data_IF_188427202532
#
_entry.id   IF_188427202532
#
_cell.length_a   1.000
_cell.length_b   1.000
_cell.length_c   1.000
_cell.angle_alpha   90.00
_cell.angle_beta   90.00
_cell.angle_gamma   90.00
#
_symmetry.space_group_name_H-M   'P 1'
#
loop_
_entity.id
_entity.type
_entity.pdbx_description
1 polymer ?
#
# COMPACT_ATOMS: atom_id res chain seq x y z
N UNK A 1 -1.88 3.92 3.24
CA UNK A 1 -1.19 5.00 2.60
C UNK A 1 -0.93 4.53 0.81
N UNK A 2 -1.43 5.39 0.41
CA UNK A 2 -1.52 5.16 -1.58
C UNK A 2 -0.43 5.69 -2.06
N UNK A 3 0.04 5.12 -2.98
CA UNK A 3 1.14 5.19 -3.70
C UNK A 3 1.37 5.54 -5.48
N UNK A 4 1.70 6.19 -6.01
CA UNK A 4 1.71 6.58 -7.47
C UNK A 4 2.93 6.40 -7.99
N UNK A 5 3.41 5.08 -8.67
CA UNK A 5 4.44 5.12 -8.89
C UNK A 5 4.58 5.58 -10.76
N UNK A 6 5.04 6.76 -11.08
CA UNK A 6 5.35 6.74 -12.67
C UNK A 6 6.34 6.03 -13.47
N UNK A 7 5.57 5.53 -14.64
CA UNK A 7 6.15 5.06 -15.76
C UNK A 7 6.54 6.13 -16.58
N UNK A 8 7.70 5.56 -17.43
CA UNK A 8 7.85 6.23 -18.68
C UNK A 8 6.39 6.26 -19.86
N UNK A 9 6.09 6.48 -20.57
CA UNK A 9 5.26 6.54 -21.70
C UNK A 9 3.90 5.87 -21.37
N UNK A 10 3.61 5.44 -20.26
CA UNK A 10 2.77 4.62 -19.81
C UNK A 10 1.94 5.44 -18.80
N UNK A 11 0.76 4.89 -17.89
CA UNK A 11 0.14 5.09 -16.77
C UNK A 11 0.59 4.56 -15.49
N UNK A 12 0.46 5.35 -14.54
CA UNK A 12 1.42 5.30 -13.49
C UNK A 12 0.81 3.83 -12.69
N UNK A 13 1.60 2.91 -12.13
CA UNK A 13 1.06 1.68 -11.23
C UNK A 13 1.15 2.27 -9.63
N UNK A 14 -0.49 2.16 -9.51
CA UNK A 14 -0.78 2.60 -8.14
C UNK A 14 -0.37 1.76 -6.92
N UNK A 15 -0.51 1.51 -5.87
CA UNK A 15 -0.16 0.37 -4.42
C UNK A 15 -1.11 1.36 -3.60
N UNK A 16 -1.76 0.44 -3.02
CA UNK A 16 -2.27 0.80 -1.76
C UNK A 16 -1.91 -0.31 -0.53
N UNK A 17 -1.16 0.16 0.60
CA UNK A 17 -0.96 -0.57 1.84
C UNK A 17 -1.44 -0.13 3.15
N UNK A 18 -1.50 -0.43 3.93
CA UNK A 18 -2.22 -0.55 5.28
C UNK A 18 -1.61 -1.08 5.88
N UNK A 19 -2.25 -1.06 7.49
CA UNK A 19 -1.75 -1.68 9.12
C UNK A 19 -2.99 -2.19 9.11
N UNK A 20 -3.94 -2.12 9.33
CA UNK A 20 -5.37 -2.13 9.18
C UNK A 20 -6.49 -1.66 8.89
N UNK A 21 -7.80 -2.70 8.85
CA UNK A 21 -8.97 -1.76 8.18
C UNK A 21 -9.47 -0.99 9.35
N UNK A 22 -9.12 -1.75 11.00
CA UNK A 22 -9.81 -1.21 11.47
C UNK A 22 -9.26 0.36 12.46
N UNK A 23 -7.93 0.46 11.86
CA UNK A 23 -7.18 2.19 11.80
C UNK A 23 -6.19 1.45 12.92
N UNK A 24 -6.20 2.43 13.37
CA UNK A 24 -4.86 2.63 14.63
C UNK A 24 -5.33 3.18 16.31
N UNK A 25 -6.66 3.64 16.56
CA UNK A 25 -7.00 3.60 17.37
C UNK A 25 -7.34 4.87 17.47
N UNK A 26 -6.31 5.95 18.59
CA UNK A 26 -6.06 6.95 19.64
C UNK A 26 -4.76 7.77 18.76
N UNK A 27 -3.89 6.44 18.21
CA UNK A 27 -2.58 6.81 18.03
C UNK A 27 -2.38 7.55 16.77
N UNK A 28 -1.89 8.76 17.20
CA UNK A 28 -1.61 10.16 15.38
C UNK A 28 -0.50 9.83 15.14
N UNK A 29 0.58 9.03 15.21
CA UNK A 29 1.65 8.69 14.75
C UNK A 29 1.79 8.18 13.30
N UNK A 30 1.55 8.54 12.30
CA UNK A 30 1.89 7.87 10.66
C UNK A 30 2.66 6.72 10.67
N UNK A 31 3.88 6.92 11.53
CA UNK A 31 4.74 6.27 11.20
C UNK A 31 5.04 5.09 12.06
N UNK A 32 3.62 4.74 12.91
CA UNK A 32 3.53 4.04 14.25
C UNK A 32 4.04 2.44 13.83
N UNK A 33 3.13 2.00 12.82
CA UNK A 33 2.63 0.84 12.29
C UNK A 33 3.39 0.60 10.97
N UNK A 34 4.08 -0.51 10.62
CA UNK A 34 4.32 -1.32 9.39
C UNK A 34 3.13 -1.63 8.34
N UNK A 35 2.78 -0.97 7.27
CA UNK A 35 1.73 -0.78 6.28
C UNK A 35 2.57 -1.97 4.99
N UNK A 36 1.70 -2.95 4.83
CA UNK A 36 1.45 -3.73 3.89
C UNK A 36 -0.13 -4.18 2.51
N UNK A 37 0.34 -4.38 1.74
CA UNK A 37 -0.79 -4.98 0.84
C UNK A 37 -1.80 -5.87 1.47
N UNK A 38 -0.79 -6.87 1.71
CA UNK A 38 -1.68 -7.85 2.53
C UNK A 38 -2.05 -7.29 3.37
N UNK A 39 -2.96 -7.19 4.27
CA UNK A 39 -4.02 -6.29 4.91
C UNK A 39 -4.98 -7.54 6.27
N UNK A 40 -4.43 -7.29 7.12
CA UNK A 40 -4.68 -8.28 8.05
C UNK A 40 -6.66 -8.36 8.51
N UNK A 41 -7.04 -9.16 8.48
CA UNK A 41 -8.56 -9.70 8.84
C UNK A 41 -9.32 -8.27 10.25
N UNK A 42 -9.85 -7.99 9.86
CA UNK A 42 -11.04 -6.98 10.40
C UNK A 42 -11.12 -7.62 11.96
N UNK A 43 -11.08 -6.15 12.90
CA UNK A 43 -10.86 -7.48 14.34
C UNK A 43 -12.61 -6.68 14.85
N UNK A 44 -13.14 -6.04 14.38
CA UNK A 44 -14.49 -5.32 14.81
C UNK A 44 -15.58 -6.39 14.11
N UNK A 45 -16.59 -6.38 14.82
CA UNK A 45 -17.92 -7.33 14.86
C UNK A 45 -18.39 -6.57 13.36
N UNK A 46 -18.75 -5.41 13.43
CA UNK A 46 -19.50 -4.52 11.91
C UNK A 46 -17.89 -4.36 10.55
N UNK A 47 -16.98 -4.97 10.84
CA UNK A 47 -15.93 -4.69 9.52
C UNK A 47 -15.74 -5.75 9.22
N UNK A 48 -16.04 -7.57 10.33
CA UNK A 48 -15.81 -8.63 10.03
C UNK A 48 -17.64 -8.84 8.98
N UNK A 49 -18.56 -8.18 9.27
CA UNK A 49 -19.84 -8.35 8.35
C UNK A 49 -19.45 -7.72 7.20
N UNK A 50 -19.11 -6.79 7.11
CA UNK A 50 -18.21 -5.83 5.98
C UNK A 50 -17.50 -6.30 4.53
N UNK A 51 -16.53 -7.28 5.93
CA UNK A 51 -15.27 -7.99 4.94
C UNK A 51 -16.35 -9.26 3.92
N UNK A 52 -17.12 -9.73 5.04
CA UNK A 52 -18.08 -10.95 4.19
C UNK A 52 -18.95 -10.97 2.98
N UNK A 53 -19.26 -9.12 2.99
CA UNK A 53 -20.23 -8.37 1.72
C UNK A 53 -19.33 -8.38 0.86
N UNK A 54 -17.87 -8.54 0.86
CA UNK A 54 -16.50 -7.92 0.00
C UNK A 54 -15.94 -8.95 -0.56
N UNK A 55 -15.48 -10.05 0.74
CA UNK A 55 -15.61 -11.46 -0.07
C UNK A 55 -16.41 -12.20 -1.59
N UNK A 56 -18.03 -11.41 -1.15
CA UNK A 56 -18.80 -12.11 -2.24
C UNK A 56 -19.36 -11.26 -3.33
N UNK A 57 -18.34 -9.83 -2.87
CA UNK A 57 -18.41 -9.02 -4.16
C UNK A 57 -17.14 -9.44 -4.80
N UNK A 58 -16.08 -10.14 -4.46
CA UNK A 58 -15.21 -10.41 -5.87
C UNK A 58 -15.74 -11.32 -6.58
N UNK A 59 -16.37 -12.58 -6.05
CA UNK A 59 -16.75 -13.41 -7.19
C UNK A 59 -17.88 -12.79 -7.79
N UNK A 60 -18.62 -11.63 -8.12
CA UNK A 60 -19.29 -10.70 -9.02
C UNK A 60 -18.41 -9.64 -10.25
N UNK A 61 -17.50 -9.54 -10.15
CA UNK A 61 -16.28 -8.95 -10.90
C UNK A 61 -16.13 -9.55 -12.31
N UNK A 62 -15.95 -8.41 -13.32
CA UNK A 62 -15.86 -8.97 -14.40
C UNK A 62 -14.97 -9.95 -14.69
N UNK A 63 -14.49 -10.94 -15.96
CA UNK A 63 -13.53 -11.59 -15.96
C UNK A 63 -13.49 -12.88 -15.60
N UNK A 64 -12.26 -13.45 -15.82
CA UNK A 64 -12.23 -14.95 -15.02
C UNK A 64 -11.01 -14.69 -13.93
N UNK A 65 -10.87 -15.99 -12.81
CA UNK A 65 -10.42 -16.21 -11.49
C UNK A 65 -8.93 -15.36 -11.50
N UNK A 66 -8.33 -15.18 -12.44
CA UNK A 66 -7.41 -14.44 -12.92
C UNK A 66 -7.16 -12.68 -12.88
N UNK A 67 -8.36 -12.35 -12.88
CA UNK A 67 -8.88 -10.67 -13.26
C UNK A 67 -9.47 -10.56 -11.92
N UNK A 68 -9.36 -11.37 -10.87
CA UNK A 68 -10.03 -10.91 -9.70
C UNK A 68 -9.39 -10.89 -8.77
N UNK A 69 -8.89 -10.26 -7.81
CA UNK A 69 -7.88 -10.24 -6.40
C UNK A 69 -8.14 -12.03 -5.24
N UNK A 70 -7.81 -12.30 -5.04
CA UNK A 70 -7.27 -13.83 -4.48
C UNK A 70 -8.41 -13.27 -2.72
N UNK A 71 -8.62 -12.23 -2.56
CA UNK A 71 -9.00 -12.12 -1.37
C UNK A 71 -9.64 -10.45 -1.11
N UNK A 72 -10.22 -9.80 -0.46
CA UNK A 72 -10.50 -8.56 0.03
C UNK A 72 -9.19 -7.73 1.12
N UNK A 73 -8.92 -8.57 1.40
CA UNK A 73 -7.59 -8.63 2.42
C UNK A 73 -6.14 -8.47 1.54
N UNK A 74 -6.20 -8.89 -0.18
CA UNK A 74 -4.88 -8.37 -0.88
C UNK A 74 -5.22 -7.63 -1.93
N UNK A 75 -4.05 -6.79 -1.70
CA UNK A 75 -4.18 -6.07 -3.29
C UNK A 75 -2.88 -6.80 -3.79
N UNK A 76 -2.64 -7.14 -4.91
CA UNK A 76 -1.82 -8.47 -5.67
C UNK A 76 -0.94 -6.98 -6.20
N UNK A 77 0.44 -7.16 -6.91
CA UNK A 77 1.84 -6.77 -7.05
C UNK A 77 1.44 -6.89 -8.27
N UNK A 78 0.59 -7.90 -9.18
CA UNK A 78 1.31 -8.21 -10.57
C UNK A 78 1.09 -6.98 -11.97
N UNK A 79 0.69 -6.15 -11.87
CA UNK A 79 0.48 -4.97 -12.42
C UNK A 79 1.80 -4.62 -12.94
N UNK A 80 1.94 -4.01 -10.94
CA UNK A 80 3.31 -3.59 -10.75
C UNK A 80 4.93 -3.89 -11.17
N UNK A 81 4.38 -5.50 -11.01
CA UNK A 81 5.69 -6.51 -11.20
C UNK A 81 6.20 -6.35 -12.71
N UNK A 82 4.57 -6.51 -13.60
CA UNK A 82 4.44 -6.60 -15.04
C UNK A 82 5.15 -5.00 -15.95
N UNK A 83 5.87 -4.05 -15.81
CA UNK A 83 6.36 -2.98 -16.13
C UNK A 83 7.23 -2.42 -15.29
N UNK A 84 8.51 -2.10 -16.04
CA UNK A 84 10.08 -1.64 -15.47
C UNK A 84 9.71 -0.02 -15.99
N UNK A 85 10.34 0.78 -15.23
CA UNK A 85 10.47 2.26 -14.76
C UNK A 85 10.26 2.58 -16.20
N UNK A 86 10.96 2.65 -17.09
CA UNK A 86 11.06 3.30 -18.33
C UNK A 86 9.63 2.58 -19.52
N UNK A 87 8.77 1.91 -18.89
CA UNK A 87 7.83 1.23 -19.29
C UNK A 87 7.58 -0.18 -20.15
N UNK A 88 8.78 -0.65 -20.42
CA UNK A 88 9.16 -1.77 -20.87
C UNK A 88 8.40 -2.53 -19.97
N UNK A 89 7.36 -3.84 -20.77
CA UNK A 89 6.90 -4.99 -20.60
C UNK A 89 8.06 -5.99 -20.12
N UNK A 90 7.63 -6.64 -18.51
CA UNK A 90 8.35 -7.56 -18.05
C UNK A 90 7.41 -9.08 -18.92
N UNK A 91 8.55 -9.74 -19.86
CA UNK A 91 7.91 -11.14 -20.24
C UNK A 91 7.60 -12.14 -19.17
N UNK A 92 8.21 -12.54 -18.18
CA UNK A 92 8.44 -13.02 -17.01
C UNK A 92 7.59 -12.76 -15.93
N UNK A 93 6.89 -12.18 -15.91
CA UNK A 93 6.42 -11.57 -14.51
C UNK A 93 6.70 -12.16 -13.19
N UNK A 94 7.51 -12.14 -12.08
CA UNK A 94 7.77 -12.53 -11.07
C UNK A 94 7.15 -11.46 -9.66
N UNK A 95 5.83 -11.63 -9.23
CA UNK A 95 5.33 -10.42 -8.22
C UNK A 95 5.56 -10.90 -7.08
N UNK A 96 6.21 -10.42 -5.84
CA UNK A 96 6.25 -10.33 -4.36
C UNK A 96 4.91 -10.67 -4.17
N UNK A 97 4.43 -11.98 -3.39
CA UNK A 97 3.45 -11.99 -2.71
C UNK A 97 2.46 -10.93 -1.44
N UNK A 98 3.88 -10.32 -0.89
CA UNK A 98 3.45 -9.12 0.27
C UNK A 98 4.75 -8.39 0.17
N UNK A 99 4.56 -7.04 0.35
CA UNK A 99 5.70 -5.88 0.69
C UNK A 99 5.15 -5.54 1.78
N UNK A 100 6.08 -5.49 2.86
CA UNK A 100 5.95 -4.14 3.89
C UNK A 100 6.99 -2.84 3.88
N UNK A 101 6.25 -1.95 4.56
CA UNK A 101 6.75 -0.30 4.53
C UNK A 101 6.66 -0.37 6.08
N UNK A 102 7.78 -0.67 6.61
CA UNK A 102 8.43 -0.68 7.78
C UNK A 102 9.07 0.78 7.97
N UNK A 103 8.23 1.44 8.67
CA UNK A 103 8.20 2.90 9.09
C UNK A 103 9.87 3.32 9.57
N UNK A 104 10.21 4.49 9.39
CA UNK A 104 11.48 4.79 9.93
C UNK A 104 11.31 5.51 11.15
N UNK A 105 11.33 5.27 12.82
CA UNK A 105 10.66 5.69 13.62
C UNK A 105 11.19 7.43 14.00
N UNK A 106 12.31 7.53 13.32
CA UNK A 106 12.86 8.70 13.23
C UNK A 106 11.93 9.81 12.47
N UNK A 107 11.19 9.48 11.57
CA UNK A 107 10.00 10.09 11.06
C UNK A 107 8.71 10.46 11.69
N UNK A 108 8.60 9.32 13.16
CA UNK A 108 7.70 9.83 13.80
C UNK A 108 7.56 10.73 14.48
N UNK A 109 6.13 11.13 15.09
CA UNK A 109 5.87 11.72 16.41
C UNK A 109 5.04 11.29 17.42
N UNK A 110 5.12 12.00 18.36
CA UNK A 110 4.39 11.47 19.63
C UNK A 110 2.98 10.97 19.21
N UNK A 111 2.40 9.81 19.87
CA UNK A 111 1.39 8.96 18.97
C UNK A 111 0.17 10.13 20.07
N UNK A 112 0.39 10.91 21.07
CA UNK A 112 -0.79 11.84 21.65
C UNK A 112 -0.79 13.18 21.19
N UNK A 113 0.40 13.70 20.04
CA UNK A 113 -0.05 14.85 19.34
C UNK A 113 -1.31 15.52 18.85
N UNK A 114 -1.99 16.23 18.77
CA UNK A 114 -3.04 16.81 18.61
C UNK A 114 -2.92 17.34 16.96
N UNK A 115 -1.93 17.94 16.57
CA UNK A 115 -1.46 18.73 14.86
C UNK A 115 -2.15 17.56 14.13
N UNK A 116 -2.69 18.69 13.48
CA UNK A 116 -3.01 18.18 12.07
C UNK A 116 -1.75 17.60 11.13
N UNK A 117 -2.32 16.23 10.99
CA UNK A 117 -1.09 15.03 10.57
C UNK A 117 -0.41 16.07 9.22
N UNK A 118 -0.92 17.09 8.11
CA UNK A 118 -0.60 17.89 7.18
C UNK A 118 0.50 18.86 7.76
N UNK A 119 0.55 19.25 9.29
CA UNK A 119 1.60 20.14 9.38
C UNK A 119 3.03 19.16 9.63
N UNK A 120 2.73 17.99 10.38
CA UNK A 120 3.63 17.01 10.82
C UNK A 120 4.41 16.33 9.77
N UNK A 121 3.71 16.46 8.68
CA UNK A 121 4.75 15.99 7.30
C UNK A 121 4.97 16.76 6.33
N UNK A 122 4.80 18.04 6.61
CA UNK A 122 5.68 19.48 6.25
C UNK A 122 7.20 19.34 7.06
N UNK A 123 6.61 19.26 8.48
CA UNK A 123 7.82 18.90 8.79
C UNK A 123 9.24 18.15 8.57
N UNK A 124 8.82 17.48 8.01
CA UNK A 124 9.73 16.28 7.59
C UNK A 124 10.85 16.84 6.19
N UNK A 125 12.48 16.43 6.62
CA UNK A 125 13.29 17.10 5.69
C UNK A 125 13.25 16.21 4.76
N UNK A 126 13.41 17.25 3.35
CA UNK A 126 13.78 16.10 2.01
C UNK A 126 15.14 15.60 2.65
N UNK A 127 15.01 14.62 1.57
CA UNK A 127 16.37 13.58 2.33
C UNK A 127 15.74 12.35 3.56
N UNK A 128 14.81 12.48 3.79
CA UNK A 128 14.54 11.66 4.92
C UNK A 128 14.39 10.53 4.58
N UNK A 129 14.72 9.34 4.96
CA UNK A 129 13.95 7.66 4.86
C UNK A 129 12.49 7.70 5.77
N UNK A 130 11.81 7.55 4.96
CA UNK A 130 10.53 7.01 5.80
C UNK A 130 10.29 6.30 5.96
N UNK A 131 10.56 5.22 4.82
CA UNK A 131 9.78 3.10 5.02
C UNK A 131 11.31 2.53 4.38
N UNK A 132 11.53 1.52 5.41
CA UNK A 132 12.83 0.29 4.41
C UNK A 132 11.25 -0.64 3.99
N UNK A 133 11.75 -0.67 2.49
CA UNK A 133 10.67 -1.77 2.00
C UNK A 133 11.36 -3.09 2.22
N UNK A 134 10.62 -4.13 2.67
CA UNK A 134 10.84 -5.45 2.44
C UNK A 134 9.89 -6.33 1.79
N UNK A 135 10.19 -7.63 0.88
CA UNK A 135 9.13 -8.43 0.13
C UNK A 135 9.36 -9.92 0.40
N UNK A 136 8.44 -10.41 0.41
CA UNK A 136 8.02 -11.82 0.73
C UNK A 136 7.62 -12.17 -0.45
N UNK A 137 8.40 -13.66 -0.88
CA UNK A 137 8.00 -13.86 -2.17
C UNK A 137 6.45 -14.77 -2.57
N UNK A 138 6.32 -15.74 -1.14
CA UNK A 138 5.42 -16.49 -0.91
C UNK A 138 4.87 -16.20 -0.08
N UNK A 139 3.26 -16.48 0.06
CA UNK A 139 2.93 -16.92 1.74
C UNK A 139 3.02 -17.22 2.63
N UNK A 140 3.93 -18.52 2.37
CA UNK A 140 4.37 -19.71 3.28
C UNK A 140 5.76 -19.43 3.79
N UNK A 141 6.56 -18.63 2.84
CA UNK A 141 7.73 -18.08 3.88
C UNK A 141 7.90 -16.99 4.62
N UNK A 142 8.83 -17.40 5.43
CA UNK A 142 9.37 -16.53 6.61
C UNK A 142 9.90 -15.47 6.47
N UNK A 143 11.40 -15.51 5.28
CA UNK A 143 12.13 -14.41 4.47
C UNK A 143 11.31 -13.59 4.21
N UNK A 144 11.72 -12.49 4.64
CA UNK A 144 11.82 -11.00 3.81
C UNK A 144 13.18 -10.72 3.46
N UNK A 145 12.92 -9.91 2.38
CA UNK A 145 14.15 -9.52 1.35
C UNK A 145 14.02 -8.09 1.45
N UNK A 146 15.04 -7.14 1.88
CA UNK A 146 15.34 -5.63 1.80
C UNK A 146 15.50 -5.30 0.02
N UNK A 147 14.54 -4.23 -0.87
CA UNK A 147 13.94 -4.36 -1.85
C UNK A 147 14.50 -2.98 -1.94
N UNK A 148 14.26 -1.99 -1.09
CA UNK A 148 14.50 -0.43 -1.43
C UNK A 148 14.06 0.10 0.48
N UNK A 149 14.19 1.76 -0.38
CA UNK A 149 13.76 2.65 0.84
C UNK A 149 12.73 3.58 0.19
N UNK A 150 11.93 3.91 0.90
CA UNK A 150 11.00 5.36 0.25
C UNK A 150 11.97 6.46 0.82
N UNK A 151 12.05 7.37 0.39
CA UNK A 151 12.75 8.65 0.14
C UNK A 151 12.68 9.54 -0.17
N UNK A 152 12.35 10.61 1.07
CA UNK A 152 11.33 12.26 0.48
C UNK A 152 12.59 12.37 -0.30
N UNK A 153 12.08 12.83 -1.48
CA UNK A 153 12.94 14.21 -3.00
C UNK A 153 12.97 15.41 -2.92
N UNK A 154 11.41 15.89 -2.31
CA UNK A 154 11.13 17.32 -1.42
C UNK A 154 10.95 17.52 -0.86
N UNK A 155 10.10 18.86 -0.02
CA UNK A 155 9.20 19.08 1.03
C UNK A 155 7.67 18.46 0.52
N UNK A 156 6.92 18.00 1.75
CA UNK A 156 5.39 17.45 1.59
C UNK A 156 4.18 19.07 0.88
N UNK A 157 3.55 19.09 -0.09
CA UNK A 157 2.96 19.68 -0.04
C UNK A 157 1.59 19.41 0.76
N UNK A 158 0.99 20.23 0.94
CA UNK A 158 -0.51 19.97 1.29
C UNK A 158 -1.57 20.33 -0.26
N UNK A 159 -2.79 19.69 0.16
CA UNK A 159 -3.45 19.28 -0.66
C UNK A 159 -4.76 18.97 -0.95
N UNK A 160 -5.72 19.78 -1.11
CA UNK A 160 -7.19 19.15 -1.01
C UNK A 160 -7.23 17.66 -2.26
N UNK A 161 -6.86 17.33 -2.80
CA UNK A 161 -6.72 16.32 -3.68
C UNK A 161 -6.86 15.26 -2.73
N UNK A 162 -8.14 14.46 -3.22
CA UNK A 162 -8.52 13.01 -2.08
C UNK A 162 -9.28 13.22 -0.94
N UNK A 163 -9.09 14.57 -0.91
CA UNK A 163 -10.61 15.42 0.08
C UNK A 163 -12.08 15.62 -0.81
N UNK A 164 -11.45 16.33 -1.86
CA UNK A 164 -12.33 17.51 -3.00
C UNK A 164 -12.54 16.25 -4.16
N UNK A 165 -11.68 15.53 -4.42
CA UNK A 165 -11.50 14.62 -5.86
C UNK A 165 -11.14 13.32 -5.52
N UNK A 166 -11.75 12.18 -5.47
CA UNK A 166 -11.20 10.86 -5.64
C UNK A 166 -11.22 9.89 -6.70
N UNK A 167 -9.43 10.01 -6.90
CA UNK A 167 -9.47 8.89 -7.45
C UNK A 167 -8.02 7.44 -7.52
N UNK A 168 -9.20 6.54 -7.25
CA UNK A 168 -8.09 5.13 -6.75
C UNK A 168 -8.31 4.43 -8.14
N UNK A 169 -7.17 3.23 -8.88
CA UNK A 169 -7.06 2.60 -9.40
C UNK A 169 -6.40 1.10 -8.45
N UNK A 170 -7.05 0.74 -8.04
CA UNK A 170 -6.58 -0.65 -7.54
C UNK A 170 -5.92 -1.66 -8.81
N UNK A 171 -4.77 -2.47 -8.20
CA UNK A 171 -4.51 -3.35 -9.26
C UNK A 171 -6.05 -4.81 -8.80
N UNK A 172 -6.15 -5.16 -9.88
CA UNK A 172 -7.14 -6.09 -10.63
C UNK A 172 -6.98 -6.97 -11.14
N UNK A 173 -5.01 -7.75 -11.28
CA UNK A 173 -4.77 -8.63 -11.73
C UNK A 173 -4.90 -9.54 -10.25
N UNK A 174 -4.89 -11.26 -10.30
CA UNK A 174 -4.72 -11.79 -8.86
C UNK A 174 -2.68 -11.78 -8.86
N UNK A 175 -2.31 -12.38 -7.39
CA UNK A 175 -1.08 -12.46 -7.35
C UNK A 175 -0.19 -13.45 -8.25
N UNK A 176 0.68 -13.74 -8.89
CA UNK A 176 1.37 -14.60 -9.64
C UNK A 176 2.73 -14.76 -9.47
N UNK A 177 3.43 -16.02 -9.22
CA UNK A 177 4.23 -16.27 -8.80
C UNK A 177 6.07 -16.03 -9.82
#
# INVERSE_FOLDING_TARGET
>A
MGLKILIDGQQSQNLQVMWSVDGQGTNKNFFHHTFSNVIPPAQSFALKILSKAFDGAIWLLPGNTQDRPESNHNLPLYEQASVTSDGQRVQNVRAPYQVNFIPNPAAGWDPANSRDLRVNLNAIPQGTVLYTVTAKRMSTTSEEQVIGQLVTTSPFVASEYEDGKLFFQHAAKRWRA
#
